data_IF_648564214188
#
_entry.id   IF_648564214188
#
_cell.length_a   1.000
_cell.length_b   1.000
_cell.length_c   1.000
_cell.angle_alpha   90.00
_cell.angle_beta   90.00
_cell.angle_gamma   90.00
#
_symmetry.space_group_name_H-M   'P 1'
#
loop_
_entity.id
_entity.type
_entity.pdbx_description
1 polymer ?
#
# COMPACT_ATOMS: atom_id res chain seq x y z
N UNK A 1 22.31 -29.73 49.40
CA UNK A 1 21.15 -29.98 48.85
C UNK A 1 21.01 -28.96 48.90
N UNK A 2 21.44 -27.88 47.94
CA UNK A 2 20.75 -25.90 47.91
C UNK A 2 19.87 -25.94 46.86
N UNK A 3 18.19 -25.95 46.89
CA UNK A 3 17.56 -25.56 46.21
C UNK A 3 17.28 -24.08 46.02
N UNK A 4 18.16 -23.73 44.42
CA UNK A 4 17.59 -22.73 43.68
C UNK A 4 15.99 -22.10 43.78
N UNK A 5 15.65 -20.75 44.30
CA UNK A 5 14.71 -20.62 43.97
C UNK A 5 14.11 -19.99 42.63
N UNK A 6 13.08 -20.28 41.85
CA UNK A 6 13.13 -19.83 40.44
C UNK A 6 11.74 -18.26 40.83
N UNK A 7 12.07 -17.19 41.12
CA UNK A 7 11.70 -16.11 41.32
C UNK A 7 10.99 -15.98 40.15
N UNK A 8 9.47 -15.67 40.00
CA UNK A 8 8.50 -15.82 38.79
C UNK A 8 8.08 -14.26 38.99
N UNK A 9 9.08 -13.45 38.07
CA UNK A 9 8.88 -12.40 37.62
C UNK A 9 7.73 -11.63 37.21
N UNK A 10 6.62 -11.44 37.82
CA UNK A 10 5.32 -10.64 37.46
C UNK A 10 5.36 -10.13 35.62
N UNK A 11 4.52 -10.03 34.96
CA UNK A 11 4.47 -9.21 33.80
C UNK A 11 4.28 -7.81 33.94
N UNK A 12 5.92 -7.12 33.56
CA UNK A 12 5.96 -5.60 33.93
C UNK A 12 4.66 -5.50 32.84
N UNK A 13 3.62 -4.24 33.19
CA UNK A 13 2.97 -3.27 32.35
C UNK A 13 3.82 -2.94 31.64
N UNK A 14 3.54 -3.49 30.24
CA UNK A 14 4.37 -2.36 29.41
C UNK A 14 3.04 -0.73 29.35
N UNK A 15 4.46 0.23 29.25
CA UNK A 15 3.78 1.53 29.71
C UNK A 15 3.47 1.85 27.79
N UNK A 16 2.27 2.29 28.05
CA UNK A 16 1.60 2.91 26.15
C UNK A 16 2.56 3.75 25.95
N UNK A 17 2.62 3.87 25.09
CA UNK A 17 4.14 5.24 24.30
C UNK A 17 2.85 6.19 23.87
N UNK A 18 3.56 7.41 23.83
CA UNK A 18 2.98 8.98 24.07
C UNK A 18 2.31 9.10 22.43
N UNK A 19 1.35 9.55 22.72
CA UNK A 19 0.51 9.39 21.31
C UNK A 19 0.72 9.99 20.55
N UNK A 20 1.59 11.36 20.73
CA UNK A 20 2.29 12.25 19.73
C UNK A 20 3.66 11.26 18.87
N UNK A 21 3.79 10.50 19.86
CA UNK A 21 5.10 9.35 19.02
C UNK A 21 4.54 8.75 18.28
N UNK A 22 3.24 8.39 18.73
CA UNK A 22 2.61 7.04 17.83
C UNK A 22 1.91 7.39 16.35
N UNK A 23 1.39 8.98 16.46
CA UNK A 23 1.47 9.64 15.58
C UNK A 23 2.31 10.00 14.50
N UNK A 24 3.04 10.72 14.85
CA UNK A 24 4.82 10.54 14.39
C UNK A 24 4.94 9.49 13.40
N UNK A 25 5.28 8.20 14.50
CA UNK A 25 5.25 7.18 14.07
C UNK A 25 4.68 6.77 12.98
N UNK A 26 2.82 6.93 12.68
CA UNK A 26 2.54 6.15 11.68
C UNK A 26 2.32 7.12 10.32
N UNK A 27 2.81 8.32 10.54
CA UNK A 27 2.62 9.50 9.86
C UNK A 27 4.37 8.94 8.28
N UNK A 28 5.40 8.57 9.35
CA UNK A 28 6.54 7.85 9.33
C UNK A 28 6.30 6.04 8.39
N UNK A 29 5.13 5.72 8.87
CA UNK A 29 4.49 4.32 8.33
C UNK A 29 6.10 2.90 9.31
N UNK A 30 6.20 3.61 10.36
CA UNK A 30 7.22 2.82 10.84
C UNK A 30 6.42 1.51 12.19
N UNK A 31 6.13 0.82 11.36
CA UNK A 31 5.16 -0.07 12.12
C UNK A 31 5.78 -1.31 12.60
N UNK A 32 7.00 -1.76 12.51
CA UNK A 32 7.61 -2.51 13.27
C UNK A 32 8.10 -1.90 14.81
N UNK A 33 8.71 -0.40 14.44
CA UNK A 33 9.13 0.40 15.29
C UNK A 33 7.82 0.67 16.27
N UNK A 34 6.46 1.03 16.12
CA UNK A 34 5.48 1.20 17.08
C UNK A 34 5.42 -0.07 18.16
N UNK A 35 5.51 -1.46 17.23
CA UNK A 35 4.90 -2.36 17.97
C UNK A 35 6.36 -2.77 19.18
N UNK A 36 7.54 -2.51 19.15
CA UNK A 36 8.29 -3.02 19.38
C UNK A 36 9.17 -2.44 20.65
N UNK A 37 9.03 -0.29 19.78
CA UNK A 37 9.22 0.43 21.21
C UNK A 37 9.04 0.38 22.34
N UNK A 38 7.79 0.36 22.91
CA UNK A 38 7.43 0.46 24.15
C UNK A 38 8.21 -1.06 25.32
N UNK A 39 7.92 -2.14 24.54
CA UNK A 39 9.30 -2.83 25.10
C UNK A 39 10.66 -2.54 25.05
N UNK A 40 11.23 -1.69 23.98
CA UNK A 40 12.79 -2.06 23.94
C UNK A 40 12.94 -0.54 24.56
N UNK A 41 12.21 0.37 24.70
CA UNK A 41 12.52 1.32 25.88
C UNK A 41 12.47 0.85 26.80
N UNK A 42 11.20 0.33 27.69
CA UNK A 42 11.68 -0.38 29.21
C UNK A 42 13.06 -1.14 29.36
N UNK A 43 13.37 -1.89 28.39
CA UNK A 43 14.55 -2.46 28.66
C UNK A 43 15.80 -1.63 28.53
N UNK A 44 16.04 -0.97 27.91
CA UNK A 44 16.79 -0.10 27.38
C UNK A 44 17.04 0.84 28.83
N UNK A 45 15.95 1.18 29.61
CA UNK A 45 15.88 2.39 30.92
C UNK A 45 16.21 1.05 31.70
N UNK A 46 15.99 -0.21 31.69
CA UNK A 46 16.78 -0.95 32.93
C UNK A 46 18.11 -1.28 33.14
N UNK A 47 18.46 -1.71 31.68
CA UNK A 47 19.82 -2.01 31.10
C UNK A 47 20.59 -0.54 30.99
N UNK A 48 20.38 0.34 30.68
CA UNK A 48 21.19 1.71 31.08
C UNK A 48 21.63 1.54 29.47
N UNK A 49 20.95 1.11 28.28
CA UNK A 49 21.62 1.04 26.88
C UNK A 49 22.08 2.91 26.74
N UNK A 50 22.85 2.57 25.78
CA UNK A 50 23.68 3.82 25.05
C UNK A 50 22.42 4.17 24.04
N UNK A 51 22.27 5.84 23.82
CA UNK A 51 21.40 6.21 23.09
C UNK A 51 21.10 5.43 21.79
N UNK A 52 22.71 4.78 21.06
CA UNK A 52 22.87 4.38 20.00
C UNK A 52 23.05 2.83 19.64
N UNK A 53 22.39 2.39 20.47
CA UNK A 53 21.95 1.20 20.89
C UNK A 53 20.75 0.98 20.39
N UNK A 54 19.70 1.74 21.54
CA UNK A 54 18.55 1.77 21.21
C UNK A 54 18.26 2.16 19.85
N UNK A 55 18.94 3.24 19.11
CA UNK A 55 18.55 3.70 18.12
C UNK A 55 18.71 2.37 17.05
N UNK A 56 19.75 1.71 17.04
CA UNK A 56 20.52 0.86 15.87
C UNK A 56 19.74 -0.37 16.12
N UNK A 57 18.87 -0.76 16.93
CA UNK A 57 18.18 -2.10 17.56
C UNK A 57 16.76 -2.14 16.83
N UNK A 58 16.02 -0.26 17.23
CA UNK A 58 14.50 0.05 16.62
C UNK A 58 15.10 0.47 14.87
N UNK A 59 16.30 0.73 14.80
CA UNK A 59 16.43 0.76 12.90
C UNK A 59 16.04 -0.71 12.17
N UNK A 60 16.74 -1.56 12.86
CA UNK A 60 17.46 -2.77 12.32
C UNK A 60 15.54 -3.72 12.24
N UNK A 61 14.87 -3.76 13.29
CA UNK A 61 13.85 -4.19 13.22
C UNK A 61 12.51 -3.57 12.42
N UNK A 62 12.89 -2.77 11.99
CA UNK A 62 12.49 -1.49 10.64
C UNK A 62 12.55 -2.08 9.67
N UNK A 63 14.35 -2.29 9.38
CA UNK A 63 15.10 -2.46 7.94
C UNK A 63 14.39 -4.19 7.70
N UNK A 64 14.27 -5.29 8.90
CA UNK A 64 14.01 -6.49 8.44
C UNK A 64 12.44 -6.52 8.09
N UNK A 65 11.49 -5.96 9.06
CA UNK A 65 10.31 -6.03 8.42
C UNK A 65 9.92 -5.64 6.96
N UNK A 66 10.28 -4.21 6.40
CA UNK A 66 10.22 -3.51 5.33
C UNK A 66 11.14 -4.84 4.51
N UNK A 67 11.97 -5.51 4.64
CA UNK A 67 12.24 -6.44 3.37
C UNK A 67 11.77 -7.85 3.48
N UNK A 68 11.32 -8.17 4.56
CA UNK A 68 10.20 -9.21 4.51
C UNK A 68 8.92 -8.57 4.15
N UNK A 69 7.88 -7.76 3.84
CA UNK A 69 7.51 -6.86 3.49
C UNK A 69 7.64 -6.74 2.04
N UNK A 70 8.48 -6.49 1.42
CA UNK A 70 9.01 -6.53 0.38
C UNK A 70 8.74 -7.53 -0.72
N UNK A 71 9.98 -8.84 -0.04
CA UNK A 71 9.71 -10.31 -0.12
C UNK A 71 8.61 -10.25 -0.82
N UNK A 72 7.43 -10.26 0.34
CA UNK A 72 6.13 -10.98 0.41
C UNK A 72 5.70 -9.94 -0.71
N UNK A 73 5.75 -9.05 -1.49
CA UNK A 73 5.05 -7.95 -2.69
C UNK A 73 5.54 -8.13 -3.78
N UNK A 74 6.81 -9.07 -3.61
CA UNK A 74 7.80 -9.25 -5.04
C UNK A 74 6.74 -11.03 -5.86
N UNK A 75 6.59 -11.53 -4.44
CA UNK A 75 6.17 -13.35 -4.51
C UNK A 75 4.73 -12.90 -4.38
N UNK A 76 3.76 -12.16 -4.97
CA UNK A 76 2.87 -11.29 -5.71
C UNK A 76 3.13 -11.94 -7.00
N UNK A 77 2.77 -12.62 -7.74
CA UNK A 77 2.70 -12.24 -9.16
C UNK A 77 2.22 -11.03 -9.63
N UNK A 78 2.58 -10.31 -10.79
CA UNK A 78 2.26 -9.61 -11.24
C UNK A 78 0.27 -9.34 -12.08
N UNK A 79 -0.42 -9.20 -11.10
CA UNK A 79 -1.88 -9.16 -11.68
C UNK A 79 -1.84 -9.33 -12.58
N UNK A 80 -2.47 -9.94 -13.65
CA UNK A 80 -3.05 -10.40 -14.94
C UNK A 80 -3.54 -9.02 -15.49
N UNK A 81 -3.41 -9.12 -16.82
CA UNK A 81 -3.73 -7.52 -17.43
C UNK A 81 -5.19 -7.23 -17.17
N UNK A 82 -5.41 -6.17 -16.38
CA UNK A 82 -7.01 -5.74 -16.16
C UNK A 82 -7.52 -5.76 -17.48
N UNK A 83 -8.88 -6.01 -17.57
CA UNK A 83 -9.82 -6.53 -18.88
C UNK A 83 -10.20 -5.15 -19.61
N UNK A 84 -10.02 -4.04 -19.80
CA UNK A 84 -10.28 -2.77 -19.89
C UNK A 84 -9.59 -2.58 -21.16
N UNK A 85 -8.77 -2.70 -21.77
CA UNK A 85 -7.73 -2.85 -22.69
C UNK A 85 -7.97 -3.58 -23.45
N UNK A 86 -7.81 -5.33 -23.46
CA UNK A 86 -8.12 -6.20 -24.29
C UNK A 86 -9.60 -6.26 -25.38
N UNK A 87 -10.43 -5.81 -24.18
CA UNK A 87 -12.43 -6.03 -25.07
C UNK A 87 -12.00 -4.88 -26.33
N UNK A 88 -11.20 -3.37 -26.10
CA UNK A 88 -10.89 -2.56 -27.86
C UNK A 88 -10.65 -2.96 -28.30
N UNK A 89 -9.41 -3.92 -28.43
CA UNK A 89 -9.05 -4.63 -29.39
C UNK A 89 -9.50 -6.13 -29.86
N UNK A 90 -10.65 -6.59 -29.29
CA UNK A 90 -11.40 -7.63 -29.58
C UNK A 90 -12.63 -7.95 -30.31
N UNK A 91 -12.95 -6.19 -30.68
CA UNK A 91 -13.78 -5.81 -31.55
C UNK A 91 -13.65 -5.91 -33.08
N UNK A 92 -14.28 -6.40 -34.29
CA UNK A 92 -13.87 -6.31 -35.38
C UNK A 92 -14.59 -4.81 -35.87
N UNK A 93 -14.27 -4.41 -36.64
CA UNK A 93 -14.95 -3.22 -37.59
C UNK A 93 -15.97 -3.58 -38.54
N UNK A 94 -17.06 -4.22 -38.10
CA UNK A 94 -18.01 -4.13 -39.21
C UNK A 94 -19.47 -4.56 -38.89
N UNK A 95 -19.94 -2.83 -38.73
CA UNK A 95 -21.51 -3.17 -38.84
C UNK A 95 -22.08 -1.94 -39.64
N UNK A 96 -21.47 -1.51 -41.06
CA UNK A 96 -22.50 -0.95 -41.66
C UNK A 96 -24.08 -0.73 -41.76
N UNK A 97 -24.62 0.67 -41.29
CA UNK A 97 -25.79 0.65 -41.47
C UNK A 97 -26.25 1.45 -42.55
N UNK A 98 -26.97 1.22 -43.51
CA UNK A 98 -27.42 1.72 -44.74
C UNK A 98 -28.69 2.98 -44.36
N UNK A 99 -28.97 3.57 -43.97
CA UNK A 99 -30.66 4.47 -44.52
C UNK A 99 -29.73 6.05 -44.96
N UNK A 100 -30.26 6.08 -46.00
CA UNK A 100 -30.23 7.37 -46.98
C UNK A 100 -31.40 8.38 -46.60
N UNK A 101 -30.89 9.05 -47.01
CA UNK A 101 -31.37 11.28 -46.35
C UNK A 101 -32.64 10.98 -46.46
N UNK A 102 -32.78 12.68 -45.53
CA UNK A 102 -33.42 13.62 -46.27
C UNK A 102 -32.43 15.16 -46.29
N UNK A 103 -31.79 15.48 -47.14
CA UNK A 103 -31.29 16.95 -47.16
C UNK A 103 -32.78 17.98 -47.04
N UNK A 104 -32.53 19.03 -46.55
CA UNK A 104 -32.41 20.47 -46.78
C UNK A 104 -32.71 21.12 -45.94
N UNK A 105 -32.11 22.54 -45.76
CA UNK A 105 -31.98 23.52 -45.11
C UNK A 105 -32.39 24.52 -45.50
N UNK A 106 -33.28 25.88 -44.77
CA UNK A 106 -34.14 26.51 -44.88
C UNK A 106 -33.40 27.95 -45.59
N UNK A 107 -32.11 27.72 -46.11
CA UNK A 107 -31.11 28.86 -47.06
C UNK A 107 -31.08 29.00 -48.66
N UNK A 108 -31.29 27.78 -49.40
CA UNK A 108 -31.24 27.72 -50.25
C UNK A 108 -31.43 26.73 -51.45
N UNK A 109 -32.80 27.10 -52.39
CA UNK A 109 -33.24 26.52 -52.88
C UNK A 109 -32.89 25.33 -53.80
N UNK A 110 -33.67 24.14 -54.03
CA UNK A 110 -33.79 23.30 -55.19
C UNK A 110 -32.76 23.68 -56.11
N UNK A 111 -31.34 22.47 -55.92
CA UNK A 111 -30.24 21.94 -57.10
C UNK A 111 -30.87 20.88 -57.86
N UNK A 112 -31.60 20.56 -59.01
CA UNK A 112 -31.91 19.38 -59.72
C UNK A 112 -30.41 18.71 -60.13
N UNK A 113 -30.53 17.40 -59.72
CA UNK A 113 -29.17 16.58 -59.90
C UNK A 113 -29.48 16.16 -61.44
N UNK A 114 -29.37 16.62 -62.94
CA UNK A 114 -28.66 16.14 -63.83
C UNK A 114 -27.43 15.31 -64.19
N UNK A 115 -27.96 14.42 -64.57
CA UNK A 115 -26.68 13.09 -65.27
C UNK A 115 -27.71 12.38 -65.44
N UNK A 116 -27.23 12.31 -66.82
CA UNK A 116 -27.51 11.21 -68.10
C UNK A 116 -27.09 9.86 -68.12
#
# INVERSE_FOLDING_TARGET
>A
MTTTNTDSVSPQQIPPLDPDLDMGMRRLKLAAVRRQAPEVLLTAKTQHWTPEELLRTLIDAESTARDASNIRNRLKPPGSPSPKRWIASMWPPHRSRPTRSPTWNHRNGYAPNTIW
#
